data_IF_015535806339
#
_entry.id   IF_015535806339
#
_cell.length_a   1.000
_cell.length_b   1.000
_cell.length_c   1.000
_cell.angle_alpha   90.00
_cell.angle_beta   90.00
_cell.angle_gamma   90.00
#
_symmetry.space_group_name_H-M   'P 1'
#
loop_
_entity.id
_entity.type
_entity.pdbx_description
1 polymer ?
#
# COMPACT_ATOMS: atom_id res chain seq x y z
N UNK A 1 0.08 18.83 12.61
CA UNK A 1 -1.17 18.51 11.81
C UNK A 1 -0.48 17.05 11.01
N UNK A 2 -1.48 16.34 11.69
CA UNK A 2 -0.76 14.94 10.75
C UNK A 2 -1.18 15.30 9.21
N UNK A 3 -0.10 14.61 8.46
CA UNK A 3 -0.36 14.29 6.99
C UNK A 3 -0.49 12.78 6.75
N UNK A 4 -1.96 12.83 5.51
CA UNK A 4 -2.07 11.73 4.95
C UNK A 4 -1.50 11.61 3.74
N UNK A 5 -0.83 10.18 3.23
CA UNK A 5 -0.49 10.24 1.97
C UNK A 5 -0.82 8.73 1.90
N UNK A 6 -1.32 8.97 0.24
CA UNK A 6 -2.32 7.46 -0.48
C UNK A 6 -0.92 6.58 -0.96
N UNK A 7 -1.06 4.85 -1.15
CA UNK A 7 -0.04 4.38 -1.64
C UNK A 7 -0.35 4.35 -2.82
N UNK A 8 0.47 4.01 -4.12
CA UNK A 8 -0.02 3.58 -4.98
C UNK A 8 -0.43 2.75 -5.02
N UNK A 9 -1.83 3.10 -5.98
CA UNK A 9 -2.17 1.95 -6.28
C UNK A 9 -1.91 1.00 -7.45
N UNK A 10 -2.45 -0.52 -7.19
CA UNK A 10 -2.12 -1.42 -8.15
C UNK A 10 -2.09 -0.72 -9.52
N UNK A 11 -1.38 -0.92 -10.77
CA UNK A 11 -1.57 -0.68 -12.22
C UNK A 11 -3.16 -1.04 -13.17
N UNK A 12 -3.51 -0.15 -13.37
CA UNK A 12 -5.22 -0.11 -14.06
C UNK A 12 -4.64 -1.53 -15.15
N UNK A 13 -3.83 -1.73 -15.46
CA UNK A 13 -3.62 -3.14 -16.06
C UNK A 13 -3.50 -4.58 -15.31
N UNK A 14 -3.68 -4.41 -14.09
CA UNK A 14 -3.72 -5.40 -13.16
C UNK A 14 -5.18 -5.60 -13.08
N UNK A 15 -5.87 -4.29 -12.76
CA UNK A 15 -7.24 -4.08 -12.93
C UNK A 15 -8.04 -4.71 -13.95
N UNK A 16 -7.39 -4.31 -14.90
CA UNK A 16 -8.18 -4.79 -15.86
C UNK A 16 -8.62 -6.64 -16.50
N UNK A 17 -7.43 -7.07 -15.77
CA UNK A 17 -7.32 -8.22 -15.89
C UNK A 17 -7.83 -9.08 -14.77
N UNK A 18 -8.31 -8.21 -13.50
CA UNK A 18 -8.86 -9.00 -12.59
C UNK A 18 -10.55 -8.55 -12.56
N UNK A 19 -10.81 -7.76 -13.73
CA UNK A 19 -12.34 -7.49 -13.96
C UNK A 19 -12.68 -8.70 -15.60
N UNK A 20 -11.77 -8.95 -16.32
CA UNK A 20 -12.11 -9.91 -17.00
C UNK A 20 -12.00 -11.38 -16.18
N UNK A 21 -11.57 -11.58 -15.47
CA UNK A 21 -11.79 -13.12 -14.35
C UNK A 21 -13.39 -12.76 -13.98
N UNK A 22 -13.25 -12.12 -13.05
CA UNK A 22 -14.92 -11.56 -13.09
C UNK A 22 -15.92 -11.74 -13.60
N UNK A 23 -15.60 -11.07 -15.19
CA UNK A 23 -16.86 -11.38 -16.36
C UNK A 23 -17.06 -13.04 -16.44
N UNK A 24 -15.92 -13.91 -16.79
CA UNK A 24 -15.80 -14.91 -16.86
C UNK A 24 -16.30 -15.75 -15.60
N UNK A 25 -16.35 -15.58 -14.61
CA UNK A 25 -17.16 -16.29 -13.70
C UNK A 25 -18.23 -15.88 -13.57
N UNK A 26 -18.90 -14.69 -13.40
CA UNK A 26 -20.23 -14.30 -14.13
C UNK A 26 -21.04 -15.26 -14.91
N UNK A 27 -20.24 -15.25 -15.90
CA UNK A 27 -20.47 -16.06 -17.29
C UNK A 27 -21.05 -17.54 -17.06
N UNK A 28 -19.56 -18.05 -16.39
CA UNK A 28 -20.29 -19.06 -15.79
C UNK A 28 -21.16 -19.64 -14.99
N UNK A 29 -21.18 -18.85 -14.06
CA UNK A 29 -22.27 -19.21 -12.72
C UNK A 29 -23.88 -18.97 -13.80
N UNK A 30 -24.12 -18.02 -14.85
CA UNK A 30 -25.11 -17.69 -15.49
C UNK A 30 -25.07 -19.21 -16.77
N UNK A 31 -24.26 -19.20 -16.96
CA UNK A 31 -24.55 -20.98 -17.84
C UNK A 31 -24.93 -21.72 -17.30
N UNK A 32 -24.50 -21.93 -16.13
CA UNK A 32 -24.50 -23.71 -14.77
C UNK A 32 -25.75 -22.91 -14.22
N UNK A 33 -26.91 -22.25 -14.10
CA UNK A 33 -27.87 -21.59 -13.10
C UNK A 33 -27.76 -21.31 -11.30
N UNK A 34 -25.79 -21.86 -11.89
CA UNK A 34 -25.54 -22.49 -10.02
C UNK A 34 -24.77 -20.75 -9.55
N UNK A 35 -25.27 -20.20 -8.85
CA UNK A 35 -24.96 -18.87 -8.18
C UNK A 35 -23.97 -19.05 -7.33
N UNK A 36 -23.75 -20.80 -6.38
CA UNK A 36 -22.30 -21.13 -5.70
C UNK A 36 -21.42 -20.48 -6.69
N UNK A 37 -21.08 -20.59 -7.94
CA UNK A 37 -20.13 -19.98 -9.08
C UNK A 37 -19.47 -18.68 -8.57
N UNK A 38 -20.39 -17.41 -7.97
CA UNK A 38 -19.70 -16.39 -7.64
C UNK A 38 -19.37 -16.14 -6.71
N UNK A 39 -18.98 -17.30 -5.57
CA UNK A 39 -18.05 -17.24 -4.48
C UNK A 39 -16.84 -16.69 -4.14
N UNK A 40 -16.00 -17.42 -5.50
CA UNK A 40 -14.44 -16.32 -5.70
C UNK A 40 -13.97 -15.46 -6.01
N UNK A 41 -15.60 -14.29 -5.90
CA UNK A 41 -15.51 -12.94 -6.73
C UNK A 41 -15.46 -12.11 -5.22
N UNK A 42 -15.86 -12.66 -4.04
CA UNK A 42 -15.48 -11.94 -3.46
C UNK A 42 -14.12 -11.80 -2.83
N UNK A 43 -13.19 -13.00 -2.84
CA UNK A 43 -11.95 -12.52 -2.70
C UNK A 43 -11.13 -11.17 -2.94
N UNK A 44 -11.27 -11.32 -4.32
CA UNK A 44 -10.99 -9.77 -5.19
C UNK A 44 -11.21 -8.82 -5.28
N UNK A 45 -12.71 -8.89 -4.54
CA UNK A 45 -13.89 -7.68 -4.01
C UNK A 45 -12.99 -7.11 -2.73
N UNK A 46 -12.68 -8.12 -1.96
CA UNK A 46 -12.25 -7.62 -0.64
C UNK A 46 -10.93 -7.34 -0.63
N UNK A 47 -9.93 -7.65 -1.53
CA UNK A 47 -8.80 -7.60 -1.65
C UNK A 47 -8.70 -5.98 -2.09
N UNK A 48 -9.32 -5.38 -3.26
CA UNK A 48 -9.52 -4.19 -3.97
C UNK A 48 -9.89 -3.21 -2.67
N UNK A 49 -10.82 -3.59 -1.44
CA UNK A 49 -11.29 -2.72 -0.69
C UNK A 49 -10.33 -2.33 0.20
N UNK A 50 -9.18 -3.81 0.70
CA UNK A 50 -8.22 -3.35 1.29
C UNK A 50 -7.12 -2.52 0.97
N UNK A 51 -6.47 -2.56 -0.81
CA UNK A 51 -5.94 -1.84 -1.07
C UNK A 51 -6.16 -0.37 -1.20
N UNK A 52 -7.85 0.10 -1.69
CA UNK A 52 -8.57 1.11 -1.35
C UNK A 52 -8.35 2.37 -0.14
N UNK A 53 -8.37 0.90 0.99
CA UNK A 53 -8.76 1.47 2.56
C UNK A 53 -7.19 1.75 2.91
N UNK A 54 -5.79 1.33 2.35
CA UNK A 54 -4.65 1.68 2.85
C UNK A 54 -3.86 2.83 2.69
N UNK A 55 -3.81 3.66 4.19
CA UNK A 55 -3.19 4.89 3.85
C UNK A 55 -2.54 4.96 4.60
N UNK A 56 -1.51 5.89 4.59
CA UNK A 56 0.17 6.22 5.37
C UNK A 56 -0.24 7.91 6.18
N UNK A 57 0.03 7.69 7.39
CA UNK A 57 -0.34 8.55 8.21
C UNK A 57 1.15 8.93 8.77
N UNK A 58 1.57 10.61 8.57
CA UNK A 58 2.74 10.89 8.87
C UNK A 58 2.23 11.73 10.18
N UNK A 59 2.62 11.22 11.10
CA UNK A 59 2.14 12.11 12.79
C UNK A 59 3.48 13.60 13.01
N UNK A 60 3.02 14.26 13.59
CA UNK A 60 3.63 15.49 14.18
C UNK A 60 4.89 14.90 14.86
N UNK A 61 4.93 13.87 15.62
CA UNK A 61 6.06 13.19 16.74
C UNK A 61 6.88 12.76 15.74
N UNK A 62 6.74 12.56 14.49
CA UNK A 62 7.48 11.44 12.97
C UNK A 62 7.34 10.08 12.90
N UNK A 63 6.40 9.68 13.83
CA UNK A 63 5.92 8.22 13.98
C UNK A 63 4.71 7.94 12.85
N UNK A 64 5.36 6.99 11.66
CA UNK A 64 4.81 6.55 10.46
C UNK A 64 3.68 5.92 11.00
N UNK A 65 1.86 5.42 10.62
CA UNK A 65 1.81 4.66 10.65
C UNK A 65 0.77 4.28 8.94
N UNK A 66 0.60 3.17 9.18
CA UNK A 66 0.36 2.07 7.74
C UNK A 66 -0.87 1.82 8.36
N UNK A 67 -2.44 2.12 7.90
CA UNK A 67 -3.20 1.89 8.52
C UNK A 67 -3.88 0.65 7.11
N UNK A 68 -3.98 -0.30 7.09
CA UNK A 68 -4.78 -0.95 6.11
C UNK A 68 -5.86 -1.06 6.98
N UNK A 69 -7.17 -1.51 5.80
CA UNK A 69 -8.34 -1.67 5.68
C UNK A 69 -8.64 -3.44 6.86
N UNK A 70 -8.75 -4.08 6.36
CA UNK A 70 -8.93 -5.54 6.90
C UNK A 70 -7.23 -6.33 7.33
N UNK A 71 -6.22 -5.84 6.91
CA UNK A 71 -4.92 -6.16 7.07
C UNK A 71 -4.39 -6.27 8.52
N UNK A 72 -4.96 -4.99 9.40
CA UNK A 72 -4.85 -4.24 10.46
C UNK A 72 -3.83 -2.76 10.24
N UNK A 73 -3.64 -2.29 11.52
CA UNK A 73 -2.57 -1.07 11.14
C UNK A 73 -1.11 -1.50 12.26
N UNK A 74 -0.13 -0.86 11.21
CA UNK A 74 0.87 -0.85 11.44
C UNK A 74 1.53 0.55 12.12
N UNK A 75 2.23 0.51 13.54
CA UNK A 75 2.59 1.50 13.72
C UNK A 75 3.99 1.97 14.23
N UNK A 76 4.85 2.17 12.86
CA UNK A 76 6.36 2.44 13.30
C UNK A 76 6.69 3.43 14.08
N UNK A 77 7.05 3.00 15.25
CA UNK A 77 7.77 3.81 16.56
C UNK A 77 8.70 4.05 16.19
N UNK A 78 9.67 5.62 16.98
CA UNK A 78 10.65 6.05 16.32
C UNK A 78 11.25 5.23 15.17
N UNK A 79 11.77 6.31 14.34
CA UNK A 79 11.97 6.03 12.74
C UNK A 79 13.56 6.46 12.91
N UNK A 80 14.19 5.30 12.73
CA UNK A 80 15.54 5.05 12.78
C UNK A 80 16.18 5.08 11.06
N UNK A 81 15.74 4.62 10.24
CA UNK A 81 16.49 5.12 8.78
C UNK A 81 15.29 4.74 7.61
N UNK A 82 15.47 5.94 7.05
CA UNK A 82 14.14 5.46 5.39
C UNK A 82 15.71 5.21 4.36
N UNK A 83 14.95 4.08 3.82
CA UNK A 83 15.80 3.74 2.55
C UNK A 83 14.68 3.94 1.15
N UNK A 84 15.11 4.43 0.31
CA UNK A 84 14.34 4.77 -0.76
C UNK A 84 15.47 3.91 -1.51
N UNK A 85 14.36 2.95 -2.39
CA UNK A 85 14.60 2.08 -3.49
C UNK A 85 15.10 2.89 -5.21
N UNK A 86 16.09 2.82 -5.36
CA UNK A 86 16.43 3.73 -6.43
C UNK A 86 15.59 2.85 -7.88
N UNK A 87 15.43 3.62 -9.40
CA UNK A 87 14.39 3.60 -10.18
C UNK A 87 14.55 2.48 -11.12
N UNK A 88 15.75 1.70 -10.76
CA UNK A 88 16.54 0.52 -11.35
C UNK A 88 16.02 -0.58 -11.04
N UNK A 89 15.53 -1.45 -10.29
CA UNK A 89 15.38 -2.25 -9.16
C UNK A 89 13.74 -3.04 -9.62
N UNK A 90 13.46 -3.68 -10.26
CA UNK A 90 11.77 -4.35 -10.10
C UNK A 90 11.40 -3.80 -9.70
N UNK A 91 11.07 -3.26 -7.89
CA UNK A 91 10.81 -2.89 -6.96
C UNK A 91 10.72 -1.52 -6.98
N UNK A 92 10.72 -0.72 -8.07
CA UNK A 92 10.67 1.18 -7.97
C UNK A 92 9.62 1.72 -7.60
N UNK A 93 9.97 2.77 -6.61
CA UNK A 93 9.40 3.60 -5.83
C UNK A 93 8.71 3.04 -4.58
N UNK A 94 9.24 1.60 -4.02
CA UNK A 94 9.05 1.26 -2.40
C UNK A 94 9.92 2.02 -1.55
N UNK A 95 9.66 2.93 -0.36
CA UNK A 95 10.46 3.11 0.74
C UNK A 95 10.17 1.81 1.63
N UNK A 96 11.45 2.01 2.25
CA UNK A 96 12.20 1.03 3.11
C UNK A 96 12.08 1.54 4.34
N UNK A 97 11.44 1.50 5.74
CA UNK A 97 11.17 2.55 6.90
C UNK A 97 11.69 1.36 7.79
N UNK A 98 12.77 1.38 8.25
CA UNK A 98 13.39 0.92 9.61
C UNK A 98 13.32 1.48 10.84
N UNK A 99 12.06 0.91 11.59
CA UNK A 99 11.32 1.51 13.22
C UNK A 99 12.41 0.21 14.42
N UNK A 100 12.17 0.76 15.39
CA UNK A 100 12.56 -0.16 16.41
C UNK A 100 12.37 -1.08 16.68
N UNK A 101 10.91 -1.92 16.30
CA UNK A 101 10.52 -3.25 16.15
C UNK A 101 11.06 -3.97 14.89
N UNK A 102 11.14 -3.54 13.55
CA UNK A 102 11.39 -3.89 12.64
C UNK A 102 11.53 -3.13 11.35
N UNK A 103 10.69 -3.98 10.33
CA UNK A 103 10.49 -2.48 8.81
C UNK A 103 9.36 -2.65 8.30
N UNK A 104 9.10 -1.86 7.68
CA UNK A 104 7.63 -1.80 7.14
C UNK A 104 8.31 -1.56 5.52
N UNK A 105 7.36 -1.64 4.44
CA UNK A 105 7.93 -1.56 3.19
C UNK A 105 6.82 -1.58 2.45
N UNK A 106 6.75 0.40 1.72
CA UNK A 106 5.35 0.58 0.97
C UNK A 106 5.93 1.35 -0.50
N UNK A 107 5.16 1.99 -0.74
CA UNK A 107 5.33 2.62 -2.14
C UNK A 107 3.64 3.98 -2.29
N UNK A 108 4.67 5.17 -1.39
CA UNK A 108 3.39 6.05 -1.71
C UNK A 108 3.26 6.51 -2.85
N UNK A 109 2.08 6.96 -3.20
CA UNK A 109 1.67 7.72 -4.53
C UNK A 109 2.12 9.13 -4.79
N UNK A 110 2.55 9.43 -3.68
CA UNK A 110 3.48 11.21 -3.50
C UNK A 110 4.79 10.68 -2.84
N UNK A 111 6.08 10.01 -3.44
CA UNK A 111 7.20 10.02 -3.46
C UNK A 111 7.54 11.53 -2.38
N UNK A 112 7.64 12.23 -3.46
CA UNK A 112 8.38 13.46 -3.28
C UNK A 112 7.75 14.01 -1.99
N UNK A 113 6.74 14.31 -2.01
CA UNK A 113 5.90 15.02 -1.04
C UNK A 113 5.72 14.25 0.19
N UNK A 114 6.00 12.54 0.81
CA UNK A 114 6.37 12.13 1.96
C UNK A 114 7.41 12.38 2.48
N UNK A 115 8.91 12.61 1.22
CA UNK A 115 10.33 12.13 1.79
C UNK A 115 10.57 13.58 2.25
N UNK A 116 9.93 14.46 1.48
CA UNK A 116 10.17 16.20 2.18
C UNK A 116 9.73 16.10 4.12
N UNK A 117 7.97 15.50 3.69
CA UNK A 117 7.33 15.42 5.29
C UNK A 117 8.36 14.64 6.29
N UNK A 118 8.41 13.64 5.61
CA UNK A 118 9.80 12.96 6.82
C UNK A 118 10.51 13.12 7.21
N UNK A 119 11.78 14.14 6.15
CA UNK A 119 12.78 14.77 6.58
C UNK A 119 12.08 15.97 7.26
N UNK A 120 11.26 16.60 7.19
CA UNK A 120 10.59 17.36 7.99
C UNK A 120 10.72 16.80 9.45
N UNK A 121 9.61 16.06 9.60
CA UNK A 121 9.22 15.56 10.95
C UNK A 121 10.39 14.59 11.83
N UNK A 122 11.36 14.21 10.67
CA UNK A 122 12.67 13.43 11.61
C UNK A 122 13.89 13.49 10.82
N UNK A 123 14.48 14.75 10.98
CA UNK A 123 15.72 15.42 10.72
C UNK A 123 17.27 14.27 10.90
N UNK A 124 16.69 13.72 12.34
CA UNK A 124 17.52 12.80 13.32
C UNK A 124 17.85 11.12 12.13
N UNK A 125 16.72 10.79 11.22
CA UNK A 125 16.67 9.89 10.36
C UNK A 125 17.24 9.51 9.38
N UNK A 126 18.04 8.30 9.05
CA UNK A 126 19.44 8.39 8.18
C UNK A 126 18.55 8.24 6.94
N UNK A 127 18.41 9.00 5.79
CA UNK A 127 18.08 9.10 4.33
C UNK A 127 18.73 8.41 3.37
N UNK A 128 18.57 7.16 3.35
CA UNK A 128 19.75 6.47 2.14
C UNK A 128 18.65 6.35 0.75
N UNK A 129 19.38 6.47 -0.30
CA UNK A 129 18.82 6.04 -1.77
C UNK A 129 19.59 4.45 -1.80
N UNK A 130 18.73 3.20 -2.19
CA UNK A 130 19.25 2.39 -2.01
C UNK A 130 18.99 1.86 -3.33
#
# INVERSE_FOLDING_TARGET
MVREFKIRRTPFKVWLGVIIVIVAIVLMALHTENYWNLMPIVLPVLLLIDEQMTRILVQENGDIWLKRGFSGSIKAYGVKRIALRKKDSLLKGRITIYYTKGFINFDPADLKGFVACAKERNPHADYREE
#
